data_IF_990749170454
#
_entry.id   IF_990749170454
#
_cell.length_a   1.000
_cell.length_b   1.000
_cell.length_c   1.000
_cell.angle_alpha   90.00
_cell.angle_beta   90.00
_cell.angle_gamma   90.00
#
_symmetry.space_group_name_H-M   'P 1'
#
loop_
_entity.id
_entity.type
_entity.pdbx_description
1 polymer ?
#
# COMPACT_ATOMS: atom_id res chain seq x y z
N UNK A 1 3.98 0.85 18.57
CA UNK A 1 4.63 -0.56 17.30
C UNK A 1 4.16 -0.10 16.77
N UNK A 2 4.82 0.23 15.27
CA UNK A 2 4.69 0.26 14.07
C UNK A 2 5.00 -1.01 13.14
N UNK A 3 4.54 -1.07 11.66
CA UNK A 3 5.07 -1.83 10.66
C UNK A 3 4.69 -1.24 9.18
N UNK A 4 5.09 -0.86 8.01
CA UNK A 4 4.66 -0.60 6.41
C UNK A 4 4.85 0.92 6.77
N UNK A 5 5.27 1.62 5.21
CA UNK A 5 5.76 2.90 4.78
C UNK A 5 4.60 3.83 6.18
N UNK A 6 4.68 4.76 7.46
CA UNK A 6 3.74 5.50 7.61
C UNK A 6 3.77 6.91 7.28
N UNK A 7 3.23 7.57 7.05
CA UNK A 7 3.01 9.15 6.22
C UNK A 7 3.39 9.86 7.91
N UNK A 8 2.89 9.77 9.23
CA UNK A 8 2.68 10.65 9.70
C UNK A 8 3.68 11.22 10.69
N UNK A 9 3.49 12.43 10.85
CA UNK A 9 4.24 12.88 12.29
C UNK A 9 5.75 12.19 13.00
N UNK A 10 5.02 11.63 13.72
CA UNK A 10 6.33 11.03 14.71
C UNK A 10 6.43 9.67 14.09
N UNK A 11 5.87 9.32 13.38
CA UNK A 11 6.08 7.80 12.47
C UNK A 11 7.21 8.75 11.30
N UNK A 12 7.29 9.70 11.45
CA UNK A 12 8.23 9.66 10.08
C UNK A 12 9.77 9.67 10.44
N UNK A 13 9.69 9.15 11.68
CA UNK A 13 11.45 8.80 12.48
C UNK A 13 11.47 7.35 12.19
N UNK A 14 10.22 6.91 11.38
CA UNK A 14 10.93 5.64 11.03
C UNK A 14 11.57 5.43 9.75
N UNK A 15 11.28 6.34 9.48
CA UNK A 15 11.90 6.26 7.70
C UNK A 15 13.27 6.48 7.45
N UNK A 16 13.60 6.13 6.21
CA UNK A 16 15.23 7.08 6.18
C UNK A 16 15.02 8.13 5.85
N UNK A 17 13.92 9.10 5.43
CA UNK A 17 14.01 10.47 5.67
C UNK A 17 13.45 11.19 6.71
N UNK A 18 14.04 10.70 7.93
CA UNK A 18 13.68 11.26 9.08
C UNK A 18 14.43 12.67 9.53
N UNK A 19 15.14 13.50 8.30
CA UNK A 19 16.07 14.46 8.73
C UNK A 19 14.63 15.91 9.24
N UNK A 20 15.11 16.80 10.27
CA UNK A 20 14.09 17.80 11.13
C UNK A 20 13.28 16.82 12.50
N UNK A 21 13.35 15.37 12.08
CA UNK A 21 12.36 14.88 13.29
C UNK A 21 13.21 15.08 14.36
N UNK A 22 12.44 15.37 15.84
CA UNK A 22 13.02 14.87 16.76
C UNK A 22 13.57 13.63 17.41
N UNK A 23 14.70 13.63 17.78
CA UNK A 23 15.37 12.14 17.95
C UNK A 23 14.74 11.88 18.98
N UNK A 24 14.36 12.20 20.10
CA UNK A 24 13.11 11.39 21.04
C UNK A 24 11.97 10.46 20.21
N UNK A 25 11.47 11.01 19.79
CA UNK A 25 10.67 10.52 19.04
C UNK A 25 11.00 9.25 18.74
N UNK A 26 11.96 8.53 18.02
CA UNK A 26 12.54 7.49 18.34
C UNK A 26 12.30 6.39 19.11
N UNK A 27 12.89 7.02 20.14
CA UNK A 27 12.63 6.44 20.98
C UNK A 27 11.26 5.55 21.63
N UNK A 28 10.65 6.61 21.22
CA UNK A 28 9.22 6.61 21.28
C UNK A 28 8.54 5.31 20.43
N UNK A 29 9.60 4.83 19.85
CA UNK A 29 8.66 3.56 18.48
C UNK A 29 9.80 2.33 18.51
N UNK A 30 8.86 1.46 18.31
CA UNK A 30 9.01 0.04 17.80
C UNK A 30 8.99 -0.22 16.47
N UNK A 31 9.95 -1.02 16.23
CA UNK A 31 9.31 -1.36 14.31
C UNK A 31 9.34 -3.01 14.52
N UNK A 32 8.36 -3.81 13.87
CA UNK A 32 8.37 -4.84 13.37
C UNK A 32 7.88 -5.18 12.02
N UNK A 33 8.69 -6.34 11.34
CA UNK A 33 8.32 -6.72 10.19
C UNK A 33 6.97 -7.30 9.83
N UNK A 34 6.29 -6.92 8.66
CA UNK A 34 4.86 -7.58 8.31
C UNK A 34 5.29 -9.04 8.14
N UNK A 35 4.23 -9.46 8.45
CA UNK A 35 4.10 -10.74 8.83
C UNK A 35 5.31 -11.68 9.83
N UNK A 36 5.97 -10.81 10.76
CA UNK A 36 6.83 -11.14 11.65
C UNK A 36 5.82 -10.98 12.76
N UNK A 37 4.99 -11.79 13.13
CA UNK A 37 3.98 -11.59 14.60
C UNK A 37 5.05 -11.97 15.82
N UNK A 38 6.57 -13.11 15.68
CA UNK A 38 7.13 -13.89 16.61
C UNK A 38 8.32 -12.08 17.09
N UNK A 39 8.55 -11.74 15.89
CA UNK A 39 9.41 -10.57 16.07
C UNK A 39 8.56 -9.27 17.13
N UNK A 40 7.17 -9.36 16.76
CA UNK A 40 5.89 -8.45 17.42
C UNK A 40 5.89 -8.96 19.04
N UNK A 41 5.85 -10.38 19.01
CA UNK A 41 5.32 -10.68 20.31
C UNK A 41 6.56 -10.71 21.47
N UNK A 42 8.39 -10.79 20.76
CA UNK A 42 9.12 -10.22 21.38
C UNK A 42 9.50 -8.59 21.77
N UNK A 43 8.63 -8.11 20.73
CA UNK A 43 8.92 -6.95 21.28
C UNK A 43 8.10 -6.17 22.28
N UNK A 44 6.54 -6.77 22.39
CA UNK A 44 5.90 -6.72 23.78
C UNK A 44 6.49 -7.46 24.93
N UNK A 45 7.90 -8.37 24.95
CA UNK A 45 8.50 -9.19 26.41
C UNK A 45 9.84 -7.98 26.71
N UNK A 46 10.21 -7.67 25.64
CA UNK A 46 11.35 -6.44 25.90
C UNK A 46 10.79 -5.02 26.31
N UNK A 47 9.55 -4.58 25.83
CA UNK A 47 8.76 -3.39 26.62
C UNK A 47 7.49 -3.61 27.01
N UNK A 48 7.63 -4.59 28.13
CA UNK A 48 6.60 -4.78 29.21
C UNK A 48 5.98 -3.83 29.73
N UNK A 49 4.28 -3.94 29.57
CA UNK A 49 3.55 -3.27 30.04
C UNK A 49 3.76 -0.98 29.24
N UNK A 50 4.71 -1.09 28.42
CA UNK A 50 5.26 0.36 27.66
C UNK A 50 4.78 0.23 26.27
N UNK A 51 4.01 -0.55 25.84
CA UNK A 51 3.07 -0.49 24.39
C UNK A 51 1.97 -0.42 24.26
N UNK A 52 1.32 1.06 23.87
CA UNK A 52 0.21 2.15 24.15
C UNK A 52 -0.42 1.48 23.00
N UNK A 53 -0.02 1.44 22.07
CA UNK A 53 -0.55 0.33 20.33
C UNK A 53 0.37 -0.02 19.47
N UNK A 54 -0.31 -0.97 18.48
CA UNK A 54 0.09 -1.07 17.06
C UNK A 54 -0.57 -0.46 16.47
N UNK A 55 0.12 0.12 15.42
CA UNK A 55 -0.08 0.61 14.29
C UNK A 55 -0.11 -0.02 12.64
N UNK A 56 -0.77 -0.65 12.10
CA UNK A 56 0.09 -1.17 10.56
C UNK A 56 -1.18 -1.00 9.47
N UNK A 57 -0.24 -0.64 8.60
CA UNK A 57 -1.37 -1.03 7.50
C UNK A 57 -1.87 -2.46 7.16
N UNK A 58 -3.34 -3.17 7.08
CA UNK A 58 -3.56 -4.57 7.22
C UNK A 58 -3.15 -5.82 6.11
N UNK A 59 -3.02 -4.48 4.78
CA UNK A 59 -2.07 -5.07 4.33
C UNK A 59 -1.79 -4.44 2.83
N UNK A 60 -0.76 -4.04 2.29
CA UNK A 60 0.06 -3.38 1.14
C UNK A 60 0.13 -4.04 0.13
N UNK A 61 0.89 -4.37 -0.45
CA UNK A 61 0.75 -5.73 -2.12
C UNK A 61 1.13 -7.01 -1.10
N UNK A 62 2.04 -7.15 -0.11
CA UNK A 62 1.86 -8.67 0.69
C UNK A 62 0.96 -8.70 1.28
N UNK A 63 0.32 -10.09 0.75
CA UNK A 63 -1.00 -11.09 1.58
C UNK A 63 -0.45 -11.02 3.57
N UNK A 64 -1.02 -10.83 4.08
CA UNK A 64 -0.96 -11.00 5.67
C UNK A 64 -1.21 -12.67 5.77
N UNK A 65 -0.27 -13.40 6.22
CA UNK A 65 -0.05 -14.70 6.50
C UNK A 65 -1.66 -15.38 7.02
N UNK A 66 -2.03 -16.36 6.85
CA UNK A 66 -3.24 -16.83 7.31
C UNK A 66 -3.60 -16.78 9.02
N UNK A 67 -2.96 -16.17 9.95
CA UNK A 67 -2.73 -16.14 10.79
C UNK A 67 -2.06 -14.83 11.89
N UNK A 68 -1.36 -14.07 10.44
CA UNK A 68 -1.00 -12.76 11.73
C UNK A 68 -1.49 -11.71 11.90
N UNK A 69 -2.77 -11.35 11.08
CA UNK A 69 -3.63 -10.51 11.77
C UNK A 69 -4.05 -10.66 12.99
N UNK A 70 -4.89 -12.25 13.16
CA UNK A 70 -5.28 -12.37 14.22
C UNK A 70 -4.22 -12.91 15.56
N UNK A 71 -2.80 -13.24 15.43
CA UNK A 71 -1.98 -13.03 16.25
C UNK A 71 -1.23 -11.55 16.44
N UNK A 72 -1.84 -10.28 15.91
CA UNK A 72 -1.67 -9.15 16.23
C UNK A 72 -2.52 -8.45 17.03
N UNK A 73 -3.89 -8.92 16.78
CA UNK A 73 -5.01 -8.65 17.68
C UNK A 73 -4.63 -9.29 19.06
N UNK A 74 -4.49 -10.77 19.30
CA UNK A 74 -4.30 -11.64 20.58
C UNK A 74 -3.12 -10.52 21.13
N UNK A 75 -1.90 -10.55 20.21
CA UNK A 75 -1.05 -9.73 21.20
C UNK A 75 -1.38 -8.52 21.59
N UNK A 76 -2.22 -7.61 21.01
CA UNK A 76 -2.62 -6.79 21.37
C UNK A 76 -3.58 -6.36 22.72
N UNK A 77 -4.38 -7.55 22.55
CA UNK A 77 -5.53 -7.82 23.47
C UNK A 77 -4.55 -8.49 24.80
N UNK A 78 -3.84 -9.29 24.53
CA UNK A 78 -3.65 -9.69 25.57
C UNK A 78 -2.31 -8.95 26.91
N UNK A 79 -1.94 -7.85 25.83
CA UNK A 79 -0.75 -6.36 26.78
C UNK A 79 -1.37 -5.35 26.82
N UNK A 80 -2.74 -5.16 27.03
CA UNK A 80 -3.63 -4.21 26.86
C UNK A 80 -3.57 -2.91 25.91
N UNK A 81 -3.27 -3.39 24.71
CA UNK A 81 -2.29 -2.48 24.12
C UNK A 81 -3.73 -2.31 22.89
N UNK A 82 -3.96 -1.31 22.39
CA UNK A 82 -4.16 -0.67 20.98
C UNK A 82 -4.16 -0.50 19.89
N UNK A 83 -5.02 -1.87 18.96
CA UNK A 83 -4.57 -1.83 17.42
C UNK A 83 -5.26 -1.01 16.61
N UNK A 84 -4.38 0.04 16.05
CA UNK A 84 -4.63 0.67 15.00
C UNK A 84 -4.77 0.38 13.71
N UNK A 85 -5.92 -0.01 12.84
CA UNK A 85 -5.62 -0.09 11.70
C UNK A 85 -5.47 1.18 10.00
N UNK A 86 -4.41 1.84 9.94
CA UNK A 86 -4.42 2.48 8.72
C UNK A 86 -4.80 1.90 7.36
N UNK A 87 -6.02 2.19 7.69
CA UNK A 87 -6.76 1.73 6.66
C UNK A 87 -7.22 3.10 5.49
N UNK A 88 -5.90 3.82 5.44
CA UNK A 88 -6.05 5.48 4.03
C UNK A 88 -5.87 4.99 2.98
N UNK A 89 -5.51 4.05 2.83
CA UNK A 89 -5.25 2.62 1.30
C UNK A 89 -5.84 2.17 1.10
N UNK A 90 -6.98 1.41 2.16
CA UNK A 90 -7.42 -0.23 1.76
C UNK A 90 -9.34 0.31 2.34
N UNK A 91 -9.21 1.16 3.14
CA UNK A 91 -10.78 1.28 3.19
C UNK A 91 -11.43 2.11 2.26
N UNK A 92 -12.78 1.45 1.75
CA UNK A 92 -13.47 2.03 1.12
C UNK A 92 -12.78 1.95 -0.73
N UNK A 93 -11.46 0.96 -0.79
CA UNK A 93 -10.73 -0.01 -1.74
C UNK A 93 -11.44 -0.84 -1.63
N UNK A 94 -10.62 -2.00 -0.71
CA UNK A 94 -10.50 -3.34 -0.46
C UNK A 94 -12.24 -3.60 -0.51
N UNK A 95 -12.98 -3.18 0.32
CA UNK A 95 -14.26 -3.90 1.07
C UNK A 95 -14.65 -1.85 1.67
N UNK A 96 -16.10 -1.93 1.61
CA UNK A 96 -16.49 -1.02 2.33
C UNK A 96 -15.88 -0.90 3.91
N UNK A 97 -16.32 -1.96 4.38
CA UNK A 97 -15.79 -2.18 6.10
C UNK A 97 -13.91 -1.90 6.25
N UNK A 98 -13.41 -1.95 4.82
CA UNK A 98 -11.98 -2.29 4.72
C UNK A 98 -11.42 -3.47 5.10
N UNK A 99 -10.30 -3.53 5.16
CA UNK A 99 -9.38 -5.02 5.18
C UNK A 99 -9.85 -5.84 6.36
N UNK A 100 -10.22 -5.00 7.46
CA UNK A 100 -11.09 -5.53 8.68
C UNK A 100 -12.29 -6.05 8.50
N UNK A 101 -13.17 -5.95 7.70
CA UNK A 101 -14.05 -7.11 7.14
C UNK A 101 -13.45 -8.05 6.03
N UNK A 102 -12.34 -7.82 4.92
CA UNK A 102 -12.00 -9.00 3.95
C UNK A 102 -11.15 -9.91 4.84
N UNK A 103 -10.69 -9.35 6.60
CA UNK A 103 -9.60 -10.45 7.07
C UNK A 103 -10.41 -11.01 8.20
N UNK A 104 -11.92 -10.46 8.54
CA UNK A 104 -12.08 -10.72 9.77
C UNK A 104 -11.48 -10.81 10.75
N UNK A 105 -10.54 -9.01 11.05
CA UNK A 105 -9.89 -8.66 12.27
C UNK A 105 -10.73 -7.24 12.56
N UNK A 106 -10.99 -7.43 13.57
CA UNK A 106 -11.42 -5.84 14.26
C UNK A 106 -10.17 -5.34 14.94
N UNK A 107 -9.77 -3.99 14.54
CA UNK A 107 -9.19 -3.14 15.25
C UNK A 107 -9.89 -2.14 16.13
N UNK A 108 -9.52 -1.78 17.29
CA UNK A 108 -9.50 -0.68 18.39
C UNK A 108 -10.24 0.44 17.28
N UNK A 109 -8.86 0.99 16.46
CA UNK A 109 -9.07 2.62 15.96
C UNK A 109 -8.92 2.22 14.08
N UNK A 110 -9.39 2.76 13.63
CA UNK A 110 -8.87 3.28 12.12
C UNK A 110 -9.26 3.99 11.56
N UNK A 111 -8.53 4.46 10.70
CA UNK A 111 -7.96 5.83 10.05
C UNK A 111 -8.75 5.66 8.71
N UNK A 112 -9.08 6.01 8.16
CA UNK A 112 -9.64 6.59 6.73
C UNK A 112 -9.64 7.89 6.07
N UNK A 113 -9.23 7.54 4.81
CA UNK A 113 -8.79 8.55 3.92
C UNK A 113 -8.77 8.37 2.52
N UNK A 114 -8.11 9.00 1.40
CA UNK A 114 -8.45 8.92 0.15
C UNK A 114 -9.54 8.25 -0.75
N UNK A 115 -9.77 7.20 -0.41
CA UNK A 115 -11.07 6.38 -2.05
C UNK A 115 -12.18 6.65 -0.87
N UNK A 116 -12.62 6.95 0.60
CA UNK A 116 -13.44 7.67 1.12
C UNK A 116 -14.24 8.79 0.59
N UNK A 117 -12.98 10.18 0.12
CA UNK A 117 -13.38 11.39 -0.88
C UNK A 117 -13.45 11.13 -2.00
N UNK A 118 -12.29 10.24 -2.51
CA UNK A 118 -12.67 10.33 -4.25
C UNK A 118 -12.15 11.21 -4.45
N UNK A 119 -11.17 11.71 -3.92
CA UNK A 119 -10.35 13.13 -4.76
C UNK A 119 -10.90 14.54 -3.68
N UNK A 120 -11.76 14.56 -2.54
CA UNK A 120 -11.90 15.58 -2.05
C UNK A 120 -11.10 14.81 -0.32
N UNK A 121 -10.66 16.55 0.00
CA UNK A 121 -9.99 16.51 1.30
C UNK A 121 -10.64 16.42 2.40
N UNK A 122 -10.59 15.27 2.56
CA UNK A 122 -11.48 14.66 3.59
C UNK A 122 -10.60 13.05 4.08
N UNK A 123 -10.61 13.12 5.75
CA UNK A 123 -10.11 11.84 7.01
C UNK A 123 -10.82 11.46 7.38
N UNK A 124 -11.23 10.42 8.19
CA UNK A 124 -11.78 9.97 9.14
C UNK A 124 -11.05 8.83 10.15
N UNK A 125 -10.83 9.38 11.83
CA UNK A 125 -11.05 8.38 12.98
C UNK A 125 -11.69 7.76 13.56
N UNK A 126 -12.04 6.48 13.47
CA UNK A 126 -13.16 5.98 14.28
C UNK A 126 -12.89 4.74 15.34
N UNK A 127 -13.53 4.71 16.05
CA UNK A 127 -13.24 4.14 17.12
C UNK A 127 -14.28 3.70 17.78
N UNK A 128 -14.28 3.39 19.29
CA UNK A 128 -15.28 3.34 19.95
C UNK A 128 -15.39 4.30 21.21
N UNK A 129 -16.67 4.99 21.70
CA UNK A 129 -16.71 5.84 22.11
C UNK A 129 -15.41 6.44 23.64
N UNK A 130 -14.99 4.97 23.93
CA UNK A 130 -14.60 5.07 25.55
C UNK A 130 -12.67 5.55 24.85
N UNK A 131 -12.66 5.52 23.41
CA UNK A 131 -11.30 6.44 22.99
C UNK A 131 -11.85 7.50 22.52
N UNK A 132 -12.88 7.57 21.58
CA UNK A 132 -13.41 8.93 20.65
C UNK A 132 -13.79 10.04 21.64
N UNK A 133 -13.65 9.89 23.05
CA UNK A 133 -14.49 10.87 23.66
C UNK A 133 -13.02 11.56 24.41
N UNK A 134 -11.86 11.04 24.27
CA UNK A 134 -10.46 11.71 24.33
C UNK A 134 -10.35 12.96 23.40
N UNK A 135 -11.02 13.16 21.90
CA UNK A 135 -10.90 14.22 21.10
C UNK A 135 -11.62 15.34 21.78
N UNK A 136 -12.71 15.09 22.74
CA UNK A 136 -12.92 16.45 22.89
C UNK A 136 -12.04 17.20 23.99
N UNK A 137 -10.76 17.06 24.67
CA UNK A 137 -9.29 17.47 24.96
C UNK A 137 -8.41 17.82 24.64
N UNK A 138 -8.11 17.07 23.26
CA UNK A 138 -6.84 17.62 22.29
C UNK A 138 -7.50 18.61 21.18
N UNK A 139 -6.22 19.35 21.09
CA UNK A 139 -6.20 20.33 20.27
C UNK A 139 -5.98 19.65 18.79
N UNK A 140 -7.43 19.04 18.09
CA UNK A 140 -7.48 18.38 16.73
C UNK A 140 -8.00 19.47 15.40
N UNK A 141 -6.69 20.41 15.27
CA UNK A 141 -7.42 21.32 13.83
C UNK A 141 -6.88 20.45 13.06
N UNK A 142 -7.38 21.36 11.47
CA UNK A 142 -6.98 21.72 10.69
C UNK A 142 -7.90 22.41 9.87
N UNK A 143 -7.00 23.29 8.58
CA UNK A 143 -7.73 24.56 7.82
C UNK A 143 -9.08 23.92 6.99
N UNK A 144 -8.85 22.50 6.28
CA UNK A 144 -10.84 21.85 5.97
C UNK A 144 -11.40 21.31 7.24
N UNK A 145 -10.82 21.70 8.45
CA UNK A 145 -11.89 20.78 9.49
C UNK A 145 -12.91 21.53 9.53
N UNK A 146 -14.13 21.74 9.48
CA UNK A 146 -15.38 20.62 8.84
C UNK A 146 -15.77 20.97 7.83
N UNK A 147 -15.30 21.10 6.42
CA UNK A 147 -14.82 21.44 5.36
C UNK A 147 -16.44 20.63 4.67
N UNK A 148 -17.81 21.42 4.36
CA UNK A 148 -19.35 20.72 4.17
C UNK A 148 -19.07 20.40 2.57
N UNK A 149 -18.49 20.87 2.06
CA UNK A 149 -18.31 19.75 -0.01
C UNK A 149 -17.72 18.62 0.33
N UNK A 150 -16.55 18.43 1.10
CA UNK A 150 -15.43 16.97 0.93
C UNK A 150 -16.47 16.17 1.80
N UNK A 151 -17.89 16.81 3.04
CA UNK A 151 -18.40 15.70 3.35
C UNK A 151 -19.46 14.94 3.29
N UNK A 152 -20.06 16.37 1.94
CA UNK A 152 -21.58 16.04 1.13
C UNK A 152 -21.17 15.31 0.06
N UNK A 153 -19.92 15.07 -0.71
CA UNK A 153 -19.10 14.28 -1.79
C UNK A 153 -18.61 13.04 -0.64
N UNK A 154 -18.50 12.90 -0.25
CA UNK A 154 -18.12 11.77 0.74
C UNK A 154 -19.62 10.95 0.90
N UNK A 155 -20.67 11.33 1.43
CA UNK A 155 -21.82 11.20 1.13
C UNK A 155 -22.01 10.31 -0.03
N UNK A 156 -22.34 11.20 -0.95
CA UNK A 156 -22.46 10.56 -2.04
C UNK A 156 -21.48 9.56 -2.56
N UNK A 157 -20.40 9.45 -2.46
CA UNK A 157 -19.33 8.43 -2.71
C UNK A 157 -19.67 6.97 -2.20
N UNK A 158 -20.08 7.47 -0.66
CA UNK A 158 -19.80 5.84 -0.26
C UNK A 158 -21.48 5.33 -0.74
N UNK A 159 -22.54 6.46 -0.90
CA UNK A 159 -23.92 5.89 -1.38
C UNK A 159 -23.73 4.98 -2.91
N UNK A 160 -23.16 5.79 -3.87
CA UNK A 160 -22.87 5.50 -4.98
C UNK A 160 -21.93 3.76 -4.95
N UNK A 161 -20.82 3.69 -4.51
CA UNK A 161 -19.98 2.90 -3.90
C UNK A 161 -20.93 1.69 -3.61
N UNK A 162 -22.29 1.65 -2.97
CA UNK A 162 -23.00 0.95 -2.37
C UNK A 162 -24.41 0.13 -3.59
N UNK A 163 -24.88 1.46 -4.32
CA UNK A 163 -26.08 1.20 -5.20
C UNK A 163 -25.03 0.94 -6.52
N UNK A 164 -24.05 0.96 -6.71
CA UNK A 164 -23.10 0.40 -7.90
C UNK A 164 -22.37 -0.59 -7.66
N UNK A 165 -22.39 -1.41 -6.57
CA UNK A 165 -21.16 -2.27 -6.64
C UNK A 165 -19.61 -2.00 -6.73
N UNK A 166 -19.58 -1.02 -6.64
CA UNK A 166 -18.20 -0.12 -7.63
C UNK A 166 -16.78 -0.75 -7.23
N UNK A 167 -16.59 -1.45 -5.83
CA UNK A 167 -15.76 -2.15 -5.31
C UNK A 167 -15.70 -3.64 -6.11
N UNK A 168 -16.76 -4.13 -5.87
CA UNK A 168 -16.70 -5.36 -6.58
C UNK A 168 -16.10 -5.56 -8.43
N UNK A 169 -16.84 -4.35 -8.70
CA UNK A 169 -16.71 -4.28 -10.16
C UNK A 169 -14.84 -3.76 -10.09
N UNK A 170 -14.52 -3.01 -9.63
CA UNK A 170 -12.78 -3.15 -9.54
C UNK A 170 -11.82 -4.04 -9.14
N UNK A 171 -12.32 -5.29 -8.70
CA UNK A 171 -12.12 -6.46 -8.21
C UNK A 171 -12.40 -7.36 -9.79
N UNK A 172 -13.21 -7.47 -10.15
CA UNK A 172 -13.21 -8.18 -11.44
C UNK A 172 -12.36 -7.51 -12.44
N UNK A 173 -12.49 -6.62 -12.66
CA UNK A 173 -11.11 -5.53 -14.04
C UNK A 173 -10.49 -5.94 -13.60
N UNK A 174 -9.87 -5.59 -12.16
CA UNK A 174 -8.53 -5.99 -11.89
C UNK A 174 -7.94 -6.89 -12.09
N UNK A 175 -8.74 -8.11 -11.46
CA UNK A 175 -8.09 -10.05 -11.87
C UNK A 175 -8.10 -9.96 -13.35
N UNK A 176 -8.62 -9.91 -14.19
CA UNK A 176 -8.55 -9.82 -15.68
C UNK A 176 -6.98 -9.01 -15.78
N UNK A 177 -7.04 -7.74 -15.92
CA UNK A 177 -5.67 -7.12 -16.00
C UNK A 177 -4.47 -8.19 -15.32
N UNK A 178 -4.51 -7.72 -13.99
CA UNK A 178 -3.45 -9.05 -13.26
C UNK A 178 -3.17 -10.45 -13.67
N UNK A 179 -4.45 -11.21 -14.21
CA UNK A 179 -4.04 -12.72 -14.57
C UNK A 179 -3.42 -12.36 -16.28
N UNK A 180 -4.02 -11.38 -16.89
CA UNK A 180 -3.80 -11.36 -18.35
C UNK A 180 -2.25 -11.06 -18.39
N UNK A 181 -1.98 -9.57 -17.39
CA UNK A 181 -0.21 -9.27 -17.20
C UNK A 181 0.12 -10.33 -16.94
N UNK A 182 -0.11 -11.43 -16.27
CA UNK A 182 1.24 -12.56 -15.48
C UNK A 182 1.60 -13.83 -16.33
N UNK A 183 0.19 -13.71 -17.56
CA UNK A 183 -0.04 -14.45 -18.81
C UNK A 183 0.67 -14.46 -19.20
N UNK A 184 0.87 -13.01 -20.05
CA UNK A 184 1.80 -12.68 -21.45
C UNK A 184 3.28 -12.57 -20.56
N UNK A 185 3.41 -12.58 -19.75
CA UNK A 185 5.08 -12.16 -18.96
C UNK A 185 5.53 -13.39 -19.06
N UNK A 186 4.60 -14.61 -18.72
CA UNK A 186 5.10 -15.82 -18.64
C UNK A 186 5.52 -16.86 -20.18
N UNK A 187 4.51 -15.97 -21.09
CA UNK A 187 4.55 -16.25 -22.67
C UNK A 187 5.74 -15.62 -23.26
N UNK A 188 6.30 -15.23 -22.71
CA UNK A 188 7.63 -14.23 -22.82
C UNK A 188 8.80 -14.64 -22.45
N UNK A 189 8.65 -15.12 -21.28
CA UNK A 189 9.43 -15.77 -19.93
C UNK A 189 10.57 -14.73 -19.54
N UNK A 190 9.79 -13.56 -19.40
CA UNK A 190 9.80 -12.24 -18.80
C UNK A 190 9.53 -12.22 -16.84
N UNK A 191 10.35 -11.75 -16.31
CA UNK A 191 10.36 -11.74 -14.77
C UNK A 191 9.77 -10.34 -14.65
N UNK A 192 8.76 -10.00 -15.43
CA UNK A 192 7.97 -8.64 -14.97
C UNK A 192 6.34 -8.84 -14.79
N UNK A 193 6.34 -9.45 -13.26
CA UNK A 193 5.09 -10.02 -12.76
C UNK A 193 4.58 -8.58 -12.35
N UNK A 194 2.83 -8.87 -12.43
CA UNK A 194 2.22 -7.61 -11.57
C UNK A 194 1.99 -8.81 -9.97
N UNK A 195 2.63 -8.10 -8.96
CA UNK A 195 2.09 -8.26 -7.54
C UNK A 195 1.25 -7.56 -7.22
N UNK A 196 0.72 -8.21 -5.72
CA UNK A 196 -0.46 -7.47 -4.65
C UNK A 196 -1.59 -7.78 -4.86
N UNK A 197 -2.66 -7.47 -5.04
CA UNK A 197 -3.81 -7.62 -5.36
C UNK A 197 -4.55 -7.18 -6.34
N UNK A 198 -5.70 -7.45 -7.17
CA UNK A 198 -6.01 -6.96 -8.47
C UNK A 198 -6.82 -5.81 -8.24
N UNK A 199 -7.03 -5.09 -7.15
CA UNK A 199 -7.65 -4.13 -7.11
C UNK A 199 -6.51 -3.24 -6.41
N UNK A 200 -5.72 -3.45 -6.51
CA UNK A 200 -4.16 -2.85 -5.72
C UNK A 200 -2.66 -3.33 -6.25
N UNK A 201 -2.46 -3.21 -7.01
CA UNK A 201 -1.33 -3.90 -7.64
C UNK A 201 -0.10 -3.35 -8.28
N UNK A 202 1.30 -3.99 -8.32
CA UNK A 202 2.52 -3.06 -8.56
C UNK A 202 2.99 -4.30 -9.31
N UNK A 203 4.07 -3.33 -10.55
CA UNK A 203 4.99 -4.24 -11.04
C UNK A 203 6.16 -4.72 -10.22
N UNK A 204 6.40 -6.01 -10.88
CA UNK A 204 7.60 -6.37 -10.27
C UNK A 204 8.48 -7.00 -11.30
N UNK A 205 9.81 -5.97 -11.65
CA UNK A 205 10.96 -6.44 -12.30
C UNK A 205 11.92 -7.05 -11.89
N UNK A 206 12.29 -8.69 -12.62
CA UNK A 206 14.07 -9.05 -11.99
C UNK A 206 14.28 -9.37 -13.25
N UNK A 207 15.82 -9.60 -12.19
CA UNK A 207 16.81 -9.58 -13.73
C UNK A 207 17.09 -11.47 -13.55
N UNK A 208 18.01 -12.02 -14.28
CA UNK A 208 18.60 -13.41 -14.51
C UNK A 208 18.90 -13.66 -13.03
N UNK A 209 19.41 -13.18 -11.93
CA UNK A 209 19.45 -13.56 -10.78
C UNK A 209 18.59 -12.86 -9.88
N UNK A 210 17.59 -12.74 -10.24
CA UNK A 210 16.04 -13.12 -9.35
C UNK A 210 16.15 -11.84 -8.53
N UNK A 211 16.57 -10.94 -8.73
CA UNK A 211 17.48 -9.37 -8.14
C UNK A 211 16.11 -8.77 -8.86
N UNK A 212 15.48 -7.70 -8.14
CA UNK A 212 14.99 -6.65 -8.46
C UNK A 212 15.63 -5.74 -9.43
N UNK A 213 15.27 -5.41 -11.03
CA UNK A 213 16.20 -4.50 -11.52
C UNK A 213 14.91 -3.12 -11.87
N UNK A 214 15.24 -2.40 -11.24
CA UNK A 214 15.01 -1.11 -11.77
C UNK A 214 15.19 -0.49 -13.13
N UNK A 215 16.35 -1.19 -14.01
CA UNK A 215 16.67 -0.99 -15.16
C UNK A 215 15.01 -1.46 -16.20
N UNK A 216 14.81 -2.28 -16.06
CA UNK A 216 13.92 -3.28 -16.29
C UNK A 216 12.72 -2.35 -16.29
N UNK A 217 12.49 -2.04 -14.84
CA UNK A 217 11.02 -1.27 -14.67
C UNK A 217 11.10 0.18 -15.45
N UNK A 218 12.18 0.64 -15.61
CA UNK A 218 12.10 1.70 -15.98
C UNK A 218 12.03 1.57 -17.37
N UNK A 219 12.18 0.95 -18.24
CA UNK A 219 12.19 0.31 -19.67
C UNK A 219 10.98 0.13 -19.77
N UNK A 220 9.99 -0.59 -18.57
CA UNK A 220 8.78 -1.55 -18.85
C UNK A 220 7.45 0.01 -18.49
N UNK A 221 8.21 0.82 -18.43
CA UNK A 221 7.09 2.01 -18.24
C UNK A 221 7.15 3.00 -19.18
N UNK A 222 8.74 3.17 -19.58
CA UNK A 222 8.71 4.15 -20.92
C UNK A 222 7.85 3.40 -21.69
N UNK A 223 8.23 2.39 -22.16
CA UNK A 223 7.52 1.90 -23.40
C UNK A 223 6.17 1.49 -23.14
N UNK A 224 5.36 1.26 -21.87
CA UNK A 224 3.98 1.64 -21.40
C UNK A 224 3.76 3.06 -22.13
N UNK A 225 4.15 4.05 -21.38
CA UNK A 225 3.72 5.04 -21.53
C UNK A 225 4.04 5.73 -23.47
N UNK A 226 4.89 5.13 -23.77
CA UNK A 226 4.87 5.38 -25.77
C UNK A 226 3.65 5.10 -25.97
N UNK A 227 2.99 3.90 -25.53
CA UNK A 227 1.67 3.66 -26.09
C UNK A 227 0.56 4.09 -25.17
N UNK A 228 0.42 5.19 -24.57
CA UNK A 228 -0.63 5.93 -23.58
C UNK A 228 -1.11 4.92 -22.28
N UNK A 229 0.20 3.84 -22.15
CA UNK A 229 -0.64 3.97 -20.81
C UNK A 229 0.59 4.00 -19.25
N UNK A 230 -0.24 5.11 -18.63
CA UNK A 230 0.60 5.60 -17.78
C UNK A 230 0.38 4.65 -16.11
N UNK A 231 1.42 4.09 -15.60
CA UNK A 231 1.63 3.41 -14.43
C UNK A 231 2.21 4.22 -13.76
N UNK A 232 1.81 4.59 -12.89
CA UNK A 232 2.06 5.66 -11.66
C UNK A 232 3.17 4.61 -10.86
N UNK A 233 4.67 5.05 -11.19
CA UNK A 233 5.62 4.09 -10.63
C UNK A 233 5.63 2.68 -10.27
N UNK A 234 5.03 1.67 -11.43
CA UNK A 234 4.78 0.57 -11.80
C UNK A 234 3.41 0.10 -10.81
N UNK A 235 2.55 1.25 -10.35
CA UNK A 235 1.57 1.04 -9.40
C UNK A 235 0.38 0.92 -9.89
N UNK A 236 -0.56 0.16 -10.18
CA UNK A 236 -2.15 0.44 -10.88
C UNK A 236 -2.93 -0.13 -9.75
N UNK A 237 -3.88 1.75 -9.31
CA UNK A 237 -5.19 1.51 -8.55
C UNK A 237 -6.54 1.35 -9.26
N UNK A 238 -7.70 0.44 -9.47
CA UNK A 238 -8.56 -0.03 -10.18
C UNK A 238 -9.70 0.78 -9.66
N UNK A 239 -9.73 2.07 -10.75
CA UNK A 239 -11.37 2.49 -10.37
C UNK A 239 -12.10 1.89 -11.02
N UNK A 240 -13.69 2.49 -10.72
CA UNK A 240 -14.59 2.02 -11.38
C UNK A 240 -14.74 2.55 -13.04
N UNK A 241 -14.48 3.84 -13.51
CA UNK A 241 -14.15 4.15 -14.50
C UNK A 241 -13.49 3.20 -15.35
N UNK A 242 -12.76 2.05 -14.76
CA UNK A 242 -11.95 1.71 -16.02
C UNK A 242 -12.24 0.04 -16.37
N UNK A 243 -12.60 0.43 -17.78
CA UNK A 243 -13.74 -0.87 -18.27
C UNK A 243 -12.64 -1.47 -19.07
N UNK A 244 -13.48 -2.97 -19.53
CA UNK A 244 -12.83 -3.94 -20.09
C UNK A 244 -11.78 -3.58 -21.59
N UNK A 245 -12.15 -2.69 -21.92
CA UNK A 245 -11.44 -2.03 -23.42
C UNK A 245 -10.02 -1.47 -22.75
N UNK A 246 -10.34 -0.75 -22.05
CA UNK A 246 -8.68 -0.32 -20.86
C UNK A 246 -7.94 -1.70 -20.69
N UNK A 247 -8.54 -2.52 -20.26
CA UNK A 247 -8.06 -3.76 -19.62
C UNK A 247 -7.32 -4.54 -21.00
N UNK A 248 -8.37 -4.35 -22.19
CA UNK A 248 -7.39 -4.92 -22.91
C UNK A 248 -6.18 -4.05 -24.41
N UNK A 249 -6.49 -2.82 -24.09
CA UNK A 249 -5.54 -2.15 -24.38
C UNK A 249 -4.24 -1.92 -23.50
N UNK A 250 -4.44 -2.47 -22.41
CA UNK A 250 -3.19 -2.20 -21.51
C UNK A 250 -2.49 -3.67 -21.98
N UNK A 251 -3.34 -4.36 -21.73
CA UNK A 251 -2.37 -5.75 -22.39
C UNK A 251 -1.69 -5.82 -23.58
N UNK A 252 -2.52 -5.68 -24.65
CA UNK A 252 -1.81 -5.46 -26.06
C UNK A 252 -0.59 -4.40 -25.69
N UNK A 253 -0.93 -3.47 -25.15
CA UNK A 253 0.82 -2.24 -25.25
C UNK A 253 1.97 -3.29 -24.46
N UNK A 254 1.32 -3.50 -23.25
CA UNK A 254 2.07 -4.87 -22.35
C UNK A 254 2.94 -5.72 -23.15
N UNK A 255 1.90 -6.65 -24.15
CA UNK A 255 2.47 -7.49 -25.13
C UNK A 255 3.62 -6.97 -26.19
N UNK A 256 3.48 -5.98 -26.27
CA UNK A 256 3.87 -4.95 -27.24
C UNK A 256 5.66 -4.88 -26.61
N UNK A 257 5.11 -4.54 -25.61
CA UNK A 257 6.70 -4.08 -24.68
C UNK A 257 7.55 -5.55 -24.63
N UNK A 258 6.96 -6.14 -23.98
CA UNK A 258 7.18 -7.81 -24.21
C UNK A 258 8.08 -8.05 -24.89
N UNK A 259 7.55 -8.16 -26.72
CA UNK A 259 7.80 -8.37 -27.84
C UNK A 259 9.33 -7.14 -28.08
N UNK A 260 9.33 -6.24 -27.82
CA UNK A 260 10.76 -5.01 -28.01
C UNK A 260 11.45 -5.75 -26.93
N UNK A 261 11.47 -5.95 -25.68
CA UNK A 261 12.06 -6.15 -24.73
C UNK A 261 12.73 -8.18 -25.22
N UNK A 262 12.07 -8.59 -25.62
CA UNK A 262 12.75 -9.68 -26.35
C UNK A 262 13.67 -9.83 -26.92
N UNK A 263 13.55 -8.45 -28.10
CA UNK A 263 14.81 -8.09 -28.86
C UNK A 263 16.15 -7.76 -28.26
N UNK A 264 16.23 -7.42 -27.13
CA UNK A 264 17.19 -6.91 -26.58
C UNK A 264 18.32 -7.85 -26.39
N UNK A 265 19.63 -8.01 -26.44
CA UNK A 265 20.06 -9.32 -26.52
C UNK A 265 20.74 -9.27 -24.68
N UNK A 266 20.72 -10.41 -24.04
CA UNK A 266 21.01 -10.85 -23.17
C UNK A 266 21.93 -10.08 -21.99
N UNK A 267 22.96 -9.66 -22.92
CA UNK A 267 24.47 -9.11 -22.41
C UNK A 267 23.95 -7.68 -22.29
N UNK A 268 23.08 -7.06 -22.71
CA UNK A 268 22.96 -5.53 -22.51
C UNK A 268 22.39 -4.91 -22.20
N UNK A 269 23.35 -3.75 -21.29
CA UNK A 269 22.17 -3.24 -20.03
C UNK A 269 20.93 -2.24 -20.94
N UNK A 270 19.94 -2.64 -19.83
CA UNK A 270 18.33 -1.39 -20.67
C UNK A 270 18.29 -0.24 -20.22
N UNK A 271 19.45 -0.10 -19.29
CA UNK A 271 19.89 1.89 -19.62
C UNK A 271 20.28 2.33 -20.78
N UNK A 272 20.43 1.17 -21.60
CA UNK A 272 21.15 2.02 -23.16
C UNK A 272 19.89 2.03 -23.93
N UNK A 273 18.39 1.44 -23.75
CA UNK A 273 17.32 1.78 -23.96
C UNK A 273 16.51 2.85 -23.91
N UNK A 274 17.26 3.64 -22.67
CA UNK A 274 15.89 4.41 -21.77
C UNK A 274 16.67 5.95 -23.11
N UNK A 275 15.35 6.84 -23.10
CA UNK A 275 15.54 7.76 -23.81
C UNK A 275 15.67 8.76 -22.69
N UNK A 276 15.49 9.06 -21.64
CA UNK A 276 16.15 9.68 -20.66
C UNK A 276 17.19 9.15 -19.26
N UNK A 277 17.47 9.66 -18.59
CA UNK A 277 17.85 9.71 -17.32
C UNK A 277 17.34 8.15 -16.56
N UNK A 278 17.93 7.24 -15.54
CA UNK A 278 17.34 6.56 -14.51
C UNK A 278 16.13 7.45 -14.22
N UNK A 279 15.39 7.07 -13.37
CA UNK A 279 14.29 7.16 -12.12
C UNK A 279 15.05 7.51 -11.25
N UNK A 280 15.20 8.36 -10.76
CA UNK A 280 15.85 8.55 -9.11
C UNK A 280 14.66 8.32 -8.29
N UNK A 281 14.97 7.06 -7.54
CA UNK A 281 14.07 6.53 -6.45
C UNK A 281 13.29 7.73 -5.60
N UNK A 282 12.43 7.92 -5.69
CA UNK A 282 12.19 9.65 -4.78
C UNK A 282 11.72 8.46 -3.72
N UNK A 283 10.58 7.25 -3.41
CA UNK A 283 10.62 7.00 -2.53
C UNK A 283 11.05 5.36 -2.49
N UNK A 284 12.71 5.39 -1.53
CA UNK A 284 12.33 3.90 -1.53
C UNK A 284 11.28 4.13 0.11
N UNK A 285 10.68 3.34 -0.14
CA UNK A 285 9.97 2.26 1.13
C UNK A 285 11.09 1.70 1.88
N UNK A 286 11.30 2.84 2.81
CA UNK A 286 12.63 1.93 3.71
C UNK A 286 11.89 0.18 3.48
N UNK A 287 12.27 -0.59 3.23
CA UNK A 287 12.55 -2.07 3.75
C UNK A 287 13.37 -1.61 5.16
N UNK A 288 12.84 -1.94 6.25
CA UNK A 288 13.62 -1.78 6.90
C UNK A 288 15.02 -2.83 7.00
N UNK A 289 16.10 -1.84 7.11
CA UNK A 289 17.54 -2.65 7.04
C UNK A 289 17.59 -4.12 7.47
N UNK A 290 17.27 -5.04 6.74
CA UNK A 290 17.82 -6.46 6.73
C UNK A 290 19.13 -6.58 7.93
N UNK A 291 18.72 -6.96 9.26
CA UNK A 291 19.99 -6.66 10.03
C UNK A 291 21.19 -6.26 10.13
N UNK A 292 20.77 -5.04 10.44
CA UNK A 292 22.03 -4.03 10.92
C UNK A 292 22.33 -4.08 12.53
N UNK A 293 22.78 -5.32 12.71
CA UNK A 293 22.96 -5.29 14.62
C UNK A 293 23.65 -3.68 14.73
N UNK A 294 22.60 -3.28 15.58
CA UNK A 294 22.89 -2.17 16.61
C UNK A 294 24.08 -2.63 17.95
N UNK A 295 25.35 -2.26 17.04
CA UNK A 295 26.09 -2.07 18.19
C UNK A 295 26.10 -0.75 19.17
#
# INVERSE_FOLDING_TARGET
>A
CGSGGVWHDWQAAMVSRDEGVPKFNKDLIKIFEYNDSDGLEQIFIENKDEIAAIILEPTIYEKPSSSFLQKVRTLADANNSLLIFDEIVTGFRFDLGGCQNLYNVKADMVCFGKGMGNGLPISAITGPNEFMKFFDSLWVSSTNNPEALSLAGTISVINEMKEKNTIQSCWRIGEKLFNGWNKIAKNYDLNINMIGYPIRMTIQCKDNNENDSMELEALVLQEMIKQGIFLAHGKSFLCYSHSEDDVVKTLNSFENTCKFINKIKPNQSYEHFLEGNMPKTIWSMAIPPTKKSFS
#
